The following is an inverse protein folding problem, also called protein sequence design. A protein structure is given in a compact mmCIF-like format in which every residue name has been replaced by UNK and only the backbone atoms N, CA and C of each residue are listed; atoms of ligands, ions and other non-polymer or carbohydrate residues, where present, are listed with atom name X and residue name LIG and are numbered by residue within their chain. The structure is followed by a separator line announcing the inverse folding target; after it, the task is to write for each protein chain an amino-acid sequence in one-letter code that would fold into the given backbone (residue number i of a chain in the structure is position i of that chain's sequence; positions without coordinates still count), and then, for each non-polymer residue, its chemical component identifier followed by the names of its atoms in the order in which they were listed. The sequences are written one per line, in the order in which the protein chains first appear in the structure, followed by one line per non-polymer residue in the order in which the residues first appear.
data_IF_506661746943
#
_entry.id   IF_506661746943
#
_cell.length_a   1.000
_cell.length_b   1.000
_cell.length_c   1.000
_cell.angle_alpha   90.00
_cell.angle_beta   90.00
_cell.angle_gamma   90.00
#
_symmetry.space_group_name_H-M   'P 1'
#
loop_
_entity.id
_entity.type
_entity.pdbx_description
1 polymer ?
#
# COMPACT_ATOMS: atom_id res chain seq x y z
N UNK A 1 -7.54 -9.33 -6.65
CA UNK A 1 -7.06 -8.30 -7.30
C UNK A 1 -6.04 -8.27 -6.16
N UNK A 2 -5.95 -7.62 -5.09
CA UNK A 2 -4.88 -6.78 -4.30
C UNK A 2 -3.67 -7.68 -4.30
N UNK A 3 -3.84 -9.14 -3.70
CA UNK A 3 -2.78 -10.20 -3.23
C UNK A 3 -2.10 -10.24 -4.75
N UNK A 4 -2.48 -10.24 -6.15
CA UNK A 4 -2.15 -10.51 -7.04
C UNK A 4 -1.17 -9.09 -7.31
N UNK A 5 -1.69 -8.56 -7.44
CA UNK A 5 -1.15 -6.84 -7.57
C UNK A 5 0.44 -6.85 -6.64
N UNK A 6 -0.01 -6.92 -4.97
CA UNK A 6 0.67 -6.72 -4.21
C UNK A 6 1.93 -7.87 -4.57
N UNK A 7 1.87 -9.09 -4.75
CA UNK A 7 2.63 -9.76 -4.99
C UNK A 7 3.56 -10.00 -6.49
N UNK A 8 2.87 -8.80 -7.44
CA UNK A 8 3.76 -8.42 -8.24
C UNK A 8 5.05 -7.52 -7.86
N UNK A 9 4.27 -6.41 -7.19
CA UNK A 9 4.76 -5.02 -6.79
C UNK A 9 5.94 -5.90 -5.64
N UNK A 10 6.00 -6.79 -4.97
CA UNK A 10 7.23 -7.50 -3.79
C UNK A 10 7.81 -8.36 -5.04
N UNK A 11 7.90 -8.84 -5.82
CA UNK A 11 8.66 -9.47 -6.68
C UNK A 11 9.29 -8.51 -7.60
N UNK A 12 8.88 -7.25 -7.88
CA UNK A 12 9.48 -6.21 -8.77
C UNK A 12 10.97 -5.43 -8.05
N UNK A 13 10.20 -5.53 -6.42
CA UNK A 13 11.19 -4.59 -5.85
C UNK A 13 12.35 -5.73 -5.00
N UNK A 14 11.78 -6.81 -4.91
CA UNK A 14 13.11 -7.71 -4.59
C UNK A 14 14.02 -7.56 -6.47
N UNK A 15 13.46 -7.82 -7.06
CA UNK A 15 14.39 -7.84 -7.96
C UNK A 15 15.60 -6.44 -8.37
N UNK A 16 14.79 -5.33 -8.34
CA UNK A 16 15.13 -4.33 -8.20
C UNK A 16 16.40 -3.70 -7.14
N UNK A 17 15.98 -4.56 -6.48
CA UNK A 17 17.10 -4.04 -4.75
C UNK A 17 17.83 -5.32 -4.68
N UNK A 18 17.63 -6.68 -5.63
CA UNK A 18 18.65 -7.92 -5.48
C UNK A 18 18.18 -8.45 -3.85
N UNK A 19 16.89 -8.52 -2.97
CA UNK A 19 16.64 -8.59 -2.08
C UNK A 19 15.81 -9.66 -2.54
N UNK A 20 15.88 -10.56 -1.43
CA UNK A 20 15.52 -11.56 -1.76
C UNK A 20 14.04 -11.94 -0.33
N UNK A 21 14.22 -10.80 0.71
CA UNK A 21 13.04 -10.48 1.51
C UNK A 21 12.42 -9.47 1.75
N UNK A 22 11.64 -8.57 1.41
CA UNK A 22 10.90 -7.95 1.38
C UNK A 22 9.89 -7.39 2.46
N UNK A 23 9.91 -5.90 2.87
CA UNK A 23 8.33 -5.49 3.59
C UNK A 23 7.56 -4.43 2.90
N UNK A 24 6.74 -4.78 2.35
CA UNK A 24 5.60 -3.55 1.65
C UNK A 24 4.68 -3.16 2.91
N UNK A 25 4.24 -1.94 3.04
CA UNK A 25 3.42 -1.46 3.37
C UNK A 25 2.34 -1.08 3.17
N UNK A 26 0.82 -1.64 3.50
CA UNK A 26 -0.13 -1.49 3.05
C UNK A 26 -1.38 -1.00 3.79
N UNK A 27 -2.15 0.52 3.52
CA UNK A 27 -2.97 0.72 4.20
C UNK A 27 -4.07 -0.08 5.02
N UNK A 28 -4.90 -0.03 5.52
CA UNK A 28 -6.58 -0.05 5.95
C UNK A 28 -7.52 0.28 6.42
N UNK A 29 -8.62 0.19 6.24
CA UNK A 29 -9.34 1.19 6.21
C UNK A 29 -10.19 1.31 7.83
N UNK A 30 -9.61 -0.23 8.56
CA UNK A 30 -9.57 -0.72 9.44
C UNK A 30 -10.83 -0.21 10.16
N UNK A 31 -12.19 -0.60 9.40
CA UNK A 31 -13.81 -0.40 9.63
C UNK A 31 -14.14 -1.61 9.66
N UNK A 32 -13.66 -2.69 10.62
CA UNK A 32 -14.35 -3.94 10.48
C UNK A 32 -15.58 -4.35 11.49
N UNK A 33 -16.71 -3.40 11.47
CA UNK A 33 -17.69 -3.13 12.41
C UNK A 33 -18.56 -1.97 11.89
N UNK A 34 -19.98 -2.86 11.16
CA UNK A 34 -21.01 -1.55 10.56
C UNK A 34 -21.04 -0.42 11.24
N UNK A 35 -21.11 -0.10 12.73
CA UNK A 35 -21.42 1.04 13.54
C UNK A 35 -19.67 1.99 13.35
N UNK A 36 -19.11 1.62 12.84
CA UNK A 36 -17.80 2.21 12.19
C UNK A 36 -18.23 3.19 10.71
N UNK A 37 -19.05 2.23 10.04
CA UNK A 37 -18.78 2.74 8.68
C UNK A 37 -19.25 4.14 8.64
N UNK A 38 -20.35 4.99 8.72
CA UNK A 38 -20.81 6.34 8.80
C UNK A 38 -19.95 7.05 9.88
N UNK A 39 -18.84 6.75 10.36
CA UNK A 39 -18.30 8.06 11.67
C UNK A 39 -17.17 8.56 10.70
N UNK A 40 -17.23 9.48 11.23
CA UNK A 40 -15.77 10.68 10.82
C UNK A 40 -14.78 10.28 11.45
N UNK A 41 -14.25 10.19 11.57
CA UNK A 41 -12.60 10.05 12.29
C UNK A 41 -11.41 9.20 11.56
N UNK A 42 -10.11 9.01 12.41
CA UNK A 42 -9.48 8.84 11.65
C UNK A 42 -9.08 7.12 11.83
N UNK A 43 -9.20 6.53 11.52
CA UNK A 43 -8.92 4.54 11.58
C UNK A 43 -8.13 4.29 11.04
N UNK A 44 -7.81 4.93 9.55
CA UNK A 44 -6.88 4.08 8.85
C UNK A 44 -5.89 3.47 9.51
N UNK A 45 -4.90 2.13 9.68
CA UNK A 45 -4.38 1.71 9.89
C UNK A 45 -3.17 1.31 8.94
N UNK A 46 -2.14 0.48 9.35
CA UNK A 46 -0.79 0.28 8.41
C UNK A 46 -0.86 -0.98 8.76
N UNK A 47 -0.70 -2.07 7.94
CA UNK A 47 0.13 -3.70 7.75
C UNK A 47 1.62 -3.32 7.18
N UNK A 48 2.35 -3.62 7.25
CA UNK A 48 3.67 -4.17 7.26
C UNK A 48 3.89 -5.62 6.69
N UNK A 49 3.55 -5.90 5.15
CA UNK A 49 3.83 -7.05 4.92
C UNK A 49 5.20 -7.88 4.67
N UNK A 50 5.45 -8.63 5.08
CA UNK A 50 6.67 -9.18 4.53
C UNK A 50 6.55 -10.75 3.37
N UNK A 51 6.98 -10.39 2.50
CA UNK A 51 7.30 -11.39 1.23
C UNK A 51 8.77 -12.27 1.29
N UNK A 52 9.32 -13.30 1.29
CA UNK A 52 10.14 -13.97 1.13
C UNK A 52 9.92 -14.95 -0.01
N UNK A 53 11.35 -14.65 -1.24
CA UNK A 53 11.69 -15.21 -2.51
C UNK A 53 12.80 -16.15 -2.52
N UNK A 54 13.53 -16.55 -1.12
CA UNK A 54 14.74 -16.94 -0.97
C UNK A 54 14.50 -18.50 -1.66
N UNK A 55 13.66 -19.14 -1.68
CA UNK A 55 13.39 -20.46 -2.69
C UNK A 55 13.04 -20.23 -3.96
N UNK A 56 13.31 -19.31 -4.31
CA UNK A 56 12.79 -19.04 -5.56
C UNK A 56 11.46 -19.67 -5.96
N UNK A 57 10.22 -19.16 -5.61
CA UNK A 57 9.01 -20.06 -5.47
C UNK A 57 8.13 -19.80 -6.95
N UNK A 58 7.54 -20.87 -7.67
CA UNK A 58 6.18 -20.10 -8.58
C UNK A 58 5.42 -19.60 -8.11
N UNK A 59 4.92 -18.72 -9.46
CA UNK A 59 3.91 -17.54 -9.02
C UNK A 59 3.02 -18.17 -8.40
N UNK A 60 2.34 -19.38 -8.56
CA UNK A 60 1.22 -20.40 -7.47
C UNK A 60 1.35 -20.37 -5.99
N UNK A 61 2.76 -20.64 -5.81
CA UNK A 61 3.25 -21.00 -4.74
C UNK A 61 3.39 -19.61 -3.70
N UNK A 62 4.42 -18.53 -4.35
CA UNK A 62 4.03 -16.81 -3.84
C UNK A 62 2.97 -16.37 -3.47
N UNK A 63 1.62 -16.72 -4.47
CA UNK A 63 0.22 -16.00 -4.42
C UNK A 63 -0.11 -16.73 -3.03
N UNK A 64 -0.05 -18.30 -3.22
CA UNK A 64 -0.59 -18.97 -1.76
C UNK A 64 -0.14 -18.41 -0.64
N UNK A 65 1.07 -17.96 -0.57
CA UNK A 65 1.55 -17.18 0.92
C UNK A 65 1.59 -15.72 1.19
N UNK A 66 1.15 -14.97 -0.29
CA UNK A 66 0.44 -13.73 0.02
C UNK A 66 -0.60 -14.08 0.97
N UNK A 67 -1.43 -14.71 -0.22
CA UNK A 67 -2.37 -14.81 0.68
C UNK A 67 -3.12 -15.15 2.21
N UNK A 68 -2.07 -16.63 2.53
CA UNK A 68 -2.21 -16.82 4.01
C UNK A 68 -1.52 -15.48 4.27
N UNK A 69 -0.51 -14.95 4.12
CA UNK A 69 0.11 -13.80 4.80
C UNK A 69 -0.77 -12.87 5.16
N UNK A 70 -1.62 -11.89 4.33
CA UNK A 70 -2.64 -11.07 4.11
C UNK A 70 -3.28 -11.47 5.10
N UNK A 71 -4.45 -12.60 4.68
CA UNK A 71 -5.27 -13.04 5.95
C UNK A 71 -4.83 -12.88 7.82
N UNK A 72 -3.59 -13.50 7.04
CA UNK A 72 -3.36 -13.51 9.18
C UNK A 72 -2.87 -12.03 9.26
N UNK A 73 -2.74 -11.05 8.60
CA UNK A 73 -2.59 -9.69 8.68
C UNK A 73 -3.53 -8.98 8.66
N UNK A 74 -4.68 -9.30 8.50
CA UNK A 74 -5.95 -8.84 8.81
C UNK A 74 -7.06 -9.13 9.49
N UNK A 75 -6.35 -10.71 10.07
CA UNK A 75 -6.81 -10.85 11.51
C UNK A 75 -6.33 -10.36 12.20
N UNK A 76 -5.41 -9.42 12.53
CA UNK A 76 -4.70 -9.18 14.06
C UNK A 76 -4.53 -7.18 13.75
N UNK A 77 -5.67 -6.92 12.69
CA UNK A 77 -5.48 -5.65 11.78
C UNK A 77 -5.45 -4.21 12.74
N UNK A 78 -6.47 -4.78 13.87
CA UNK A 78 -6.68 -3.80 15.01
C UNK A 78 -5.58 -2.96 15.94
N UNK A 79 -4.61 -4.04 15.75
CA UNK A 79 -2.99 -3.64 16.39
C UNK A 79 -2.16 -2.40 15.79
N UNK A 80 -2.73 -1.19 16.40
CA UNK A 80 -2.02 -0.19 15.84
C UNK A 80 -0.65 -0.21 14.99
N UNK A 81 -0.28 0.07 14.38
CA UNK A 81 1.21 0.06 13.92
C UNK A 81 2.15 0.32 14.56
N UNK A 82 2.13 1.90 15.46
CA UNK A 82 3.14 1.88 16.41
C UNK A 82 3.35 1.19 17.18
N UNK A 83 2.60 0.38 18.17
CA UNK A 83 3.19 -0.50 18.37
C UNK A 83 3.69 -2.07 17.79
N UNK A 84 3.70 -2.09 17.16
CA UNK A 84 4.26 -2.83 16.07
C UNK A 84 5.54 -2.60 16.03
N UNK A 85 5.81 -1.45 15.61
CA UNK A 85 7.42 -0.94 15.79
C UNK A 85 7.90 -0.70 16.91
N UNK A 86 7.01 -0.08 17.84
CA UNK A 86 7.62 -0.08 19.72
C UNK A 86 8.04 -1.71 20.22
N UNK A 87 7.10 -2.50 19.25
CA UNK A 87 7.61 -4.18 19.90
C UNK A 87 8.95 -4.67 19.31
N UNK A 88 8.55 -4.16 18.01
CA UNK A 88 10.16 -4.73 17.14
C UNK A 88 11.57 -4.11 17.52
N UNK A 89 11.08 -2.68 18.04
CA UNK A 89 12.53 -1.49 18.39
C UNK A 89 13.72 -1.60 17.47
N UNK A 90 13.37 -1.22 16.33
CA UNK A 90 14.18 -1.27 14.62
C UNK A 90 15.27 -0.18 15.35
N UNK A 91 16.46 -0.18 15.01
CA UNK A 91 17.10 0.99 14.41
C UNK A 91 16.66 1.71 13.90
N UNK A 92 16.59 2.71 15.17
CA UNK A 92 15.76 4.19 14.25
C UNK A 92 16.35 5.11 13.58
N UNK A 93 15.88 5.48 12.30
CA UNK A 93 16.39 6.30 11.29
C UNK A 93 15.74 8.11 11.10
N UNK A 94 15.98 8.85 11.14
CA UNK A 94 15.51 9.74 10.48
C UNK A 94 15.26 10.10 9.09
N UNK A 95 16.41 8.87 7.89
CA UNK A 95 16.42 8.91 6.44
C UNK A 95 14.83 8.05 6.08
N UNK A 96 14.53 7.17 7.00
CA UNK A 96 13.62 6.43 6.47
C UNK A 96 12.32 5.68 7.39
N UNK A 97 11.26 5.46 7.19
CA UNK A 97 10.02 4.69 7.85
C UNK A 97 10.55 3.70 8.19
N UNK A 98 10.48 3.08 9.63
CA UNK A 98 10.52 2.27 10.32
C UNK A 98 9.84 0.73 9.45
N UNK A 99 10.50 -0.28 9.76
CA UNK A 99 9.73 -1.91 8.97
C UNK A 99 9.80 -1.68 7.31
N UNK A 100 9.62 -0.66 7.04
CA UNK A 100 9.14 -0.90 5.63
C UNK A 100 9.54 1.00 4.36
N UNK A 101 10.07 0.33 3.29
CA UNK A 101 9.95 2.18 2.94
C UNK A 101 9.36 1.54 1.11
N UNK A 102 8.45 0.94 1.33
CA UNK A 102 7.89 0.94 -0.33
C UNK A 102 6.55 0.68 0.36
N UNK A 103 5.40 1.06 -0.12
CA UNK A 103 3.97 1.40 -0.25
C UNK A 103 3.08 0.44 -0.96
N UNK A 104 2.14 0.30 -0.83
CA UNK A 104 1.05 -0.01 -2.26
C UNK A 104 -0.16 0.13 -1.60
N UNK A 105 -0.68 1.46 -2.08
CA UNK A 105 -2.30 1.00 -2.19
C UNK A 105 -3.25 0.89 -2.63
N UNK A 106 -4.42 -0.05 -2.74
CA UNK A 106 -5.05 -0.51 -3.69
C UNK A 106 -6.41 0.16 -3.17
N UNK A 107 -6.84 1.00 -3.93
CA UNK A 107 -8.40 1.85 -4.06
C UNK A 107 -9.62 0.95 -4.83
N UNK A 108 -10.28 0.27 -4.17
CA UNK A 108 -11.60 -0.14 -5.00
C UNK A 108 -12.73 0.18 -4.21
N UNK A 109 -12.62 1.01 -4.26
CA UNK A 109 -14.11 2.05 -3.67
C UNK A 109 -14.52 2.75 -4.99
N UNK A 110 -15.76 2.85 -5.42
CA UNK A 110 -16.96 3.33 -6.28
C UNK A 110 -16.23 4.65 -6.28
N UNK A 111 -15.49 5.53 -7.20
CA UNK A 111 -15.46 6.97 -7.12
C UNK A 111 -16.05 7.53 -8.26
N UNK A 112 -17.20 8.79 -8.32
CA UNK A 112 -17.52 8.64 -9.55
C UNK A 112 -16.26 10.28 -9.97
N UNK A 113 -16.35 10.33 -10.97
CA UNK A 113 -15.41 11.42 -11.62
C UNK A 113 -15.99 12.85 -11.71
N UNK A 114 -17.22 13.04 -11.11
CA UNK A 114 -17.86 13.93 -11.08
C UNK A 114 -19.28 13.68 -10.18
N UNK A 115 -19.04 14.97 -9.31
CA UNK A 115 -20.30 15.38 -8.04
C UNK A 115 -21.32 16.24 -8.83
N UNK A 116 -22.82 15.43 -8.96
CA UNK A 116 -23.73 16.30 -9.77
C UNK A 116 -25.03 17.02 -8.59
N UNK A 117 -24.31 18.32 -8.43
CA UNK A 117 -25.59 19.14 -7.84
C UNK A 117 -26.59 19.69 -8.73
N UNK A 118 -27.78 19.93 -7.93
CA UNK A 118 -28.35 20.85 -8.80
C UNK A 118 -27.67 22.11 -9.74
N UNK A 119 -27.44 22.36 -10.91
CA UNK A 119 -27.71 23.64 -11.34
C UNK A 119 -25.68 23.27 -11.30
N UNK A 120 -25.06 22.54 -10.81
CA UNK A 120 -23.36 22.26 -10.25
C UNK A 120 -22.95 21.06 -11.22
N UNK A 121 -22.00 20.76 -11.66
CA UNK A 121 -21.14 19.78 -11.96
C UNK A 121 -19.60 19.96 -11.20
N UNK A 122 -19.54 19.23 -10.26
CA UNK A 122 -17.87 19.63 -10.09
C UNK A 122 -17.12 18.29 -10.43
N UNK A 123 -15.72 18.45 -10.68
CA UNK A 123 -15.13 17.18 -10.88
C UNK A 123 -13.74 17.94 -10.23
N UNK A 124 -12.80 16.96 -10.05
CA UNK A 124 -11.65 16.84 -9.34
C UNK A 124 -10.75 17.03 -10.20
N UNK A 125 -10.08 18.14 -9.60
CA UNK A 125 -8.97 18.91 -10.06
C UNK A 125 -7.19 18.22 -9.45
N UNK A 126 -6.80 17.44 -10.41
CA UNK A 126 -5.63 16.90 -9.76
C UNK A 126 -4.54 17.79 -9.51
N UNK A 127 -4.14 18.25 -8.11
CA UNK A 127 -3.21 18.67 -8.04
C UNK A 127 -1.54 18.27 -7.84
N UNK A 128 -0.41 18.80 -7.99
CA UNK A 128 0.85 18.25 -8.32
C UNK A 128 1.56 17.69 -6.51
N UNK A 129 1.41 16.40 -6.21
CA UNK A 129 2.02 15.92 -5.28
C UNK A 129 3.50 15.98 -5.31
N UNK A 130 4.01 17.24 -4.42
CA UNK A 130 5.65 17.85 -4.26
C UNK A 130 6.14 17.27 -3.07
N UNK A 131 5.72 16.02 -2.11
CA UNK A 131 6.05 15.40 -1.14
C UNK A 131 5.80 13.57 -0.79
N UNK A 132 6.82 13.11 -0.64
CA UNK A 132 6.13 12.01 0.06
C UNK A 132 6.85 11.52 1.05
N UNK A 133 6.40 10.75 1.80
CA UNK A 133 6.15 9.81 3.11
C UNK A 133 6.99 8.51 3.21
N UNK A 134 7.41 8.22 1.75
CA UNK A 134 8.29 6.76 1.49
C UNK A 134 9.07 6.78 0.75
N UNK A 135 9.74 6.00 0.31
CA UNK A 135 11.20 5.96 -0.86
C UNK A 135 10.26 5.96 -1.80
N UNK A 136 9.39 5.02 -2.05
CA UNK A 136 8.25 4.70 -3.50
C UNK A 136 7.05 4.12 -2.96
N UNK A 137 6.30 4.88 -3.49
CA UNK A 137 4.76 3.77 -3.38
C UNK A 137 3.76 3.63 -4.16
N UNK A 138 3.39 2.71 -4.50
CA UNK A 138 2.17 1.91 -5.45
C UNK A 138 1.07 2.44 -5.75
N UNK A 139 -0.12 3.87 -6.07
CA UNK A 139 -0.80 3.88 -5.69
C UNK A 139 -2.52 3.08 -7.14
N UNK A 140 -3.14 2.52 -6.73
CA UNK A 140 -3.65 1.96 -7.69
C UNK A 140 -5.56 2.11 -7.69
N UNK A 141 -5.92 2.11 -8.36
CA UNK A 141 -7.49 1.97 -8.24
C UNK A 141 -8.08 0.96 -9.46
N UNK A 142 -9.20 0.49 -9.20
CA UNK A 142 -9.51 -0.19 -9.80
C UNK A 142 -10.64 0.95 -10.58
N UNK A 143 -10.74 1.38 -11.79
CA UNK A 143 -12.48 1.82 -12.20
C UNK A 143 -12.87 0.60 -13.68
N UNK A 144 -13.43 -0.58 -13.19
CA UNK A 144 -14.63 -1.07 -13.22
C UNK A 144 -14.36 -2.14 -14.00
N UNK A 145 -12.61 -1.95 -14.19
CA UNK A 145 -12.18 -3.64 -14.96
C UNK A 145 -10.58 -3.07 -15.56
N UNK A 146 -10.48 -1.84 -15.45
CA UNK A 146 -9.36 -1.27 -15.77
C UNK A 146 -8.87 -1.10 -14.69
N UNK A 147 -7.27 -1.40 -14.23
CA UNK A 147 -6.64 -0.75 -13.17
C UNK A 147 -5.36 0.55 -13.54
N UNK A 148 -6.04 1.38 -12.87
CA UNK A 148 -5.29 2.62 -12.99
C UNK A 148 -4.32 2.68 -12.05
N UNK A 149 -3.37 4.03 -12.10
CA UNK A 149 -2.48 4.26 -10.85
C UNK A 149 -0.96 5.48 -10.95
N UNK A 150 -0.81 5.50 -10.32
CA UNK A 150 0.54 6.63 -10.15
C UNK A 150 1.54 5.78 -9.00
N UNK A 151 3.03 6.13 -9.61
CA UNK A 151 3.59 5.42 -8.76
C UNK A 151 4.63 7.08 -8.20
N UNK A 152 4.78 7.41 -6.66
CA UNK A 152 5.22 8.55 -6.28
C UNK A 152 6.48 7.76 -5.48
N UNK A 153 7.45 8.81 -5.68
CA UNK A 153 9.03 8.46 -5.31
C UNK A 153 9.65 9.50 -4.82
N UNK A 154 10.90 9.40 -3.45
CA UNK A 154 11.55 10.36 -3.21
C UNK A 154 12.13 11.20 -4.30
N UNK A 155 12.52 12.06 -4.99
CA UNK A 155 13.87 12.61 -5.60
C UNK A 155 14.80 12.64 -5.79
N UNK A 156 15.33 12.63 -3.92
CA UNK A 156 16.52 12.97 -3.57
C UNK A 156 16.61 11.27 -3.70
N UNK A 157 16.48 10.30 -4.18
CA UNK A 157 16.52 8.92 -4.37
C UNK A 157 16.30 8.26 -5.69
N UNK A 158 15.52 8.75 -6.53
CA UNK A 158 15.61 8.22 -7.84
C UNK A 158 15.01 9.56 -8.88
N UNK A 159 15.23 9.32 -10.03
CA UNK A 159 15.24 10.17 -11.74
C UNK A 159 13.85 9.60 -11.93
N UNK A 160 13.03 10.72 -12.71
CA UNK A 160 11.92 10.57 -13.62
C UNK A 160 11.98 9.07 -14.72
N UNK A 161 13.55 8.91 -15.10
CA UNK A 161 13.64 7.83 -16.03
C UNK A 161 13.90 6.46 -15.79
N UNK A 162 14.16 6.48 -13.97
CA UNK A 162 14.06 5.36 -13.61
C UNK A 162 13.25 4.76 -12.26
N UNK A 163 12.43 5.84 -11.93
CA UNK A 163 10.53 5.71 -12.03
C UNK A 163 9.46 4.20 -12.51
#
# INVERSE_FOLDING_TARGET
MFMALFGAWSVLLARLSGQTDVVVGTPVANRNRPELDPLIGFFVNTLALRTRLDDDPSVAVLLGRIKASALDAYAHQDLPFEQVVEALNPVRSLGHSPLFQAMMVFNNLPRPDSLVLPGLTLTGLELPRLTTQFDVSLSLTDRGGEISGDIEFASDLFELATA
#
